data_IF_813349448298
#
_entry.id   IF_813349448298
#
_cell.length_a   1.000
_cell.length_b   1.000
_cell.length_c   1.000
_cell.angle_alpha   90.00
_cell.angle_beta   90.00
_cell.angle_gamma   90.00
#
_symmetry.space_group_name_H-M   'P 1'
#
loop_
_entity.id
_entity.type
_entity.pdbx_description
1 polymer ?
#
# COMPACT_ATOMS: atom_id res chain seq x y z
N UNK A 1 -22.27 16.46 0.10
CA UNK A 1 -22.74 15.17 0.75
C UNK A 1 -21.48 14.30 0.84
N UNK A 2 -21.46 14.18 2.14
CA UNK A 2 -20.29 13.20 2.49
C UNK A 2 -20.72 11.58 2.06
N UNK A 3 -19.86 11.12 1.29
CA UNK A 3 -20.19 9.29 0.64
C UNK A 3 -20.11 8.72 1.59
N UNK A 4 -20.70 8.60 2.61
CA UNK A 4 -20.43 7.52 3.44
C UNK A 4 -20.88 6.21 2.70
N UNK A 5 -20.53 5.18 3.89
CA UNK A 5 -21.41 4.08 3.04
C UNK A 5 -23.00 2.98 4.00
N UNK A 6 -23.54 3.18 3.21
CA UNK A 6 -24.94 3.11 3.79
C UNK A 6 -25.46 1.94 3.81
N UNK A 7 -25.93 0.70 5.22
CA UNK A 7 -26.45 -0.87 5.27
C UNK A 7 -26.72 -0.77 3.88
N UNK A 8 -26.84 -1.76 4.27
CA UNK A 8 -26.91 -3.06 3.14
C UNK A 8 -28.37 -3.01 3.27
N UNK A 9 -29.16 -3.09 3.79
CA UNK A 9 -30.97 -3.17 3.63
C UNK A 9 -31.15 -1.95 2.90
N UNK A 10 -30.50 -0.67 2.92
CA UNK A 10 -30.85 0.71 2.65
C UNK A 10 -31.05 0.67 0.78
N UNK A 11 -30.30 -1.03 -0.04
CA UNK A 11 -30.36 -0.86 -1.49
C UNK A 11 -31.56 -0.89 -2.10
N UNK A 12 -31.71 -0.26 -3.40
CA UNK A 12 -32.45 -0.40 -4.10
C UNK A 12 -32.63 -1.99 -4.64
N UNK A 13 -34.08 -2.35 -5.01
CA UNK A 13 -34.34 -3.10 -5.56
C UNK A 13 -33.37 -3.96 -6.47
N UNK A 14 -32.58 -2.98 -7.00
CA UNK A 14 -31.77 -3.26 -8.74
C UNK A 14 -30.73 -1.89 -8.23
N UNK A 15 -29.78 -2.84 -7.62
CA UNK A 15 -28.60 -1.62 -6.84
C UNK A 15 -27.46 -1.71 -8.23
N UNK A 16 -26.87 -0.47 -8.80
CA UNK A 16 -25.95 -0.16 -9.08
C UNK A 16 -24.65 -0.97 -8.65
N UNK A 17 -23.94 -1.69 -9.45
CA UNK A 17 -22.29 -1.95 -8.87
C UNK A 17 -21.75 -0.96 -7.90
N UNK A 18 -21.42 0.53 -7.94
CA UNK A 18 -21.52 1.59 -6.95
C UNK A 18 -21.65 1.58 -6.22
N UNK A 19 -23.39 1.23 -6.19
CA UNK A 19 -23.82 1.14 -4.37
C UNK A 19 -23.72 -0.19 -3.78
N UNK A 20 -23.56 -1.11 -4.63
CA UNK A 20 -23.08 -2.26 -3.94
C UNK A 20 -21.27 -2.44 -3.07
N UNK A 21 -20.53 -1.90 -3.80
CA UNK A 21 -19.01 -1.44 -3.41
C UNK A 21 -19.49 -0.72 -1.89
N UNK A 22 -20.33 0.14 -2.23
CA UNK A 22 -20.28 1.13 -0.86
C UNK A 22 -20.91 0.81 0.10
N UNK A 23 -22.23 -0.57 -0.11
CA UNK A 23 -22.89 -0.69 0.99
C UNK A 23 -22.27 -1.79 2.18
N UNK A 24 -22.69 -1.57 3.67
CA UNK A 24 -21.75 -2.05 4.36
C UNK A 24 -22.97 -2.86 4.62
N UNK A 25 -21.95 -3.88 5.94
CA UNK A 25 -23.02 -4.86 6.65
C UNK A 25 -23.50 -4.26 8.01
N UNK A 26 -24.11 -5.35 8.60
CA UNK A 26 -24.78 -4.93 9.94
C UNK A 26 -23.38 -4.58 11.00
N UNK A 27 -24.00 -3.45 11.57
CA UNK A 27 -22.65 -2.81 12.44
C UNK A 27 -22.10 -3.32 13.61
N UNK A 28 -22.82 -4.95 14.24
CA UNK A 28 -21.83 -5.72 15.35
C UNK A 28 -20.85 -6.69 13.97
N UNK A 29 -21.33 -7.04 12.88
CA UNK A 29 -20.30 -7.47 11.65
C UNK A 29 -19.36 -6.93 11.87
N UNK A 30 -19.58 -5.46 11.37
CA UNK A 30 -18.00 -4.67 11.19
C UNK A 30 -17.35 -4.45 12.50
N UNK A 31 -18.29 -4.59 14.24
CA UNK A 31 -16.87 -4.14 14.93
C UNK A 31 -15.99 -5.25 14.79
N UNK A 32 -16.50 -6.72 14.56
CA UNK A 32 -16.09 -7.97 14.94
C UNK A 32 -15.04 -7.90 13.70
N UNK A 33 -15.17 -7.57 12.82
CA UNK A 33 -14.17 -7.13 11.53
C UNK A 33 -13.03 -6.35 11.78
N UNK A 34 -13.47 -5.00 12.31
CA UNK A 34 -12.25 -4.37 12.78
C UNK A 34 -11.68 -4.64 13.82
N UNK A 35 -11.91 -5.31 14.96
CA UNK A 35 -11.58 -6.22 16.01
C UNK A 35 -10.36 -7.03 15.66
N UNK A 36 -10.64 -7.63 14.64
CA UNK A 36 -9.98 -9.16 13.53
C UNK A 36 -8.84 -8.34 13.03
N UNK A 37 -8.98 -7.27 12.34
CA UNK A 37 -8.16 -6.51 11.64
C UNK A 37 -6.84 -5.45 12.69
N UNK A 38 -7.49 -5.06 13.28
CA UNK A 38 -6.83 -4.53 14.39
C UNK A 38 -5.84 -5.42 15.22
N UNK A 39 -6.40 -6.66 15.46
CA UNK A 39 -5.08 -8.00 15.98
C UNK A 39 -3.69 -8.49 15.15
N UNK A 40 -4.64 -8.33 13.23
CA UNK A 40 -3.92 -8.41 12.65
C UNK A 40 -2.63 -7.52 12.14
N UNK A 41 -3.20 -6.45 12.41
CA UNK A 41 -2.37 -5.28 12.07
C UNK A 41 -1.31 -5.14 13.29
N UNK A 42 -1.72 -5.28 13.88
CA UNK A 42 -0.87 -5.51 15.60
C UNK A 42 0.21 -6.06 15.75
N UNK A 43 -0.14 -7.32 15.29
CA UNK A 43 0.47 -8.38 15.18
C UNK A 43 2.12 -8.19 14.25
N UNK A 44 1.37 -7.60 12.76
CA UNK A 44 2.18 -7.40 11.66
C UNK A 44 2.98 -6.01 11.80
N UNK A 45 2.65 -5.24 12.61
CA UNK A 45 3.56 -3.97 12.63
C UNK A 45 4.43 -4.08 14.18
N UNK A 46 4.18 -5.27 15.13
CA UNK A 46 5.30 -5.77 16.01
C UNK A 46 6.44 -6.27 15.32
N UNK A 47 6.38 -7.44 14.42
CA UNK A 47 6.99 -8.01 14.05
C UNK A 47 7.83 -7.04 12.99
N UNK A 48 7.43 -5.92 12.12
CA UNK A 48 8.12 -5.43 11.15
C UNK A 48 8.91 -4.24 12.28
N UNK A 49 8.25 -3.79 13.72
CA UNK A 49 8.94 -3.25 14.25
C UNK A 49 10.25 -4.10 15.16
N UNK A 50 10.45 -5.09 15.47
CA UNK A 50 11.19 -5.93 15.72
C UNK A 50 12.66 -5.80 14.57
N UNK A 51 11.79 -6.09 13.61
CA UNK A 51 13.11 -6.28 12.10
C UNK A 51 13.41 -4.40 11.90
N UNK A 52 13.00 -3.86 11.78
CA UNK A 52 13.09 -2.27 12.17
C UNK A 52 14.52 -2.05 13.44
N UNK A 53 14.15 -2.30 14.53
CA UNK A 53 14.78 -2.08 15.75
C UNK A 53 16.13 -2.93 15.50
N UNK A 54 16.29 -4.33 15.23
CA UNK A 54 17.21 -5.34 15.27
C UNK A 54 18.11 -4.75 14.18
N UNK A 55 17.66 -4.13 13.25
CA UNK A 55 19.04 -3.73 12.22
C UNK A 55 19.10 -2.43 12.78
N UNK A 56 17.88 -1.72 13.02
CA UNK A 56 18.30 -0.11 13.27
C UNK A 56 19.08 0.21 14.96
N UNK A 57 19.41 -1.14 15.76
CA UNK A 57 20.10 -1.33 16.85
C UNK A 57 21.79 -1.75 16.36
N UNK A 58 21.89 -2.34 15.65
CA UNK A 58 23.66 -3.02 15.46
C UNK A 58 24.05 -2.28 14.19
N UNK A 59 25.11 -1.47 14.18
CA UNK A 59 25.96 -0.75 13.45
C UNK A 59 26.66 -2.26 12.83
N UNK A 60 26.58 -3.43 12.72
CA UNK A 60 27.07 -4.45 12.15
C UNK A 60 26.16 -4.83 11.02
N UNK A 61 25.16 -5.12 11.62
CA UNK A 61 23.58 -5.22 10.38
C UNK A 61 23.62 -3.77 9.56
N UNK A 62 23.53 -2.76 10.15
CA UNK A 62 23.65 -1.17 9.07
C UNK A 62 24.51 -1.47 8.11
N UNK A 63 25.61 -2.32 8.20
CA UNK A 63 27.00 -1.99 7.19
C UNK A 63 26.43 -3.04 6.06
N UNK A 64 25.48 -4.05 6.08
CA UNK A 64 25.33 -4.88 4.90
C UNK A 64 24.21 -4.15 4.25
N UNK A 65 24.49 -3.59 3.01
CA UNK A 65 23.35 -3.04 2.11
C UNK A 65 21.94 -3.85 1.67
N UNK A 66 21.94 -4.99 1.84
CA UNK A 66 20.61 -5.82 1.76
C UNK A 66 19.84 -5.79 3.39
N UNK A 67 20.66 -5.38 3.94
CA UNK A 67 20.08 -5.56 5.54
C UNK A 67 19.13 -4.14 5.77
N UNK A 68 20.02 -3.18 4.89
CA UNK A 68 19.36 -1.70 4.94
C UNK A 68 18.06 -1.50 3.75
N UNK A 69 18.51 -2.34 2.37
CA UNK A 69 16.94 -2.69 1.38
C UNK A 69 15.80 -2.87 2.04
N UNK A 70 16.25 -4.70 3.21
CA UNK A 70 14.87 -4.86 4.41
C UNK A 70 14.59 -3.76 5.15
N UNK A 71 15.43 -2.77 5.54
CA UNK A 71 14.85 -1.86 6.59
C UNK A 71 13.61 -1.22 5.85
N UNK A 72 14.31 -0.32 4.46
CA UNK A 72 13.19 0.18 3.93
C UNK A 72 11.93 -0.55 3.30
N UNK A 73 12.32 -1.97 2.71
CA UNK A 73 10.96 -1.99 2.36
C UNK A 73 10.08 -2.68 3.75
N UNK A 74 10.69 -2.98 5.13
CA UNK A 74 9.68 -2.86 6.09
C UNK A 74 8.98 -2.14 6.66
N UNK A 75 10.26 -1.00 6.55
CA UNK A 75 9.52 0.65 6.92
C UNK A 75 7.89 0.39 6.65
N UNK A 76 7.32 1.14 5.14
CA UNK A 76 6.22 1.21 4.96
C UNK A 76 4.92 0.25 5.61
N UNK A 77 5.87 -1.33 5.44
CA UNK A 77 4.69 -1.87 5.99
C UNK A 77 4.21 -1.84 7.62
N UNK A 78 5.77 -1.71 8.07
CA UNK A 78 5.55 -0.99 9.92
C UNK A 78 4.32 0.25 9.73
N UNK A 79 4.70 0.99 8.98
CA UNK A 79 3.70 2.16 9.25
C UNK A 79 2.56 1.82 8.88
N UNK A 80 1.63 1.27 7.89
CA UNK A 80 0.72 0.57 7.52
C UNK A 80 0.02 -0.39 8.20
N UNK A 81 0.82 -0.89 8.86
CA UNK A 81 -0.35 -2.03 10.15
C UNK A 81 -0.19 -1.19 11.38
N UNK A 82 0.49 -0.34 11.81
CA UNK A 82 0.84 0.81 12.81
C UNK A 82 -0.89 1.58 12.49
N UNK A 83 -0.88 2.59 11.39
CA UNK A 83 -2.10 3.07 11.28
C UNK A 83 -3.21 2.35 11.29
N UNK A 84 -3.49 1.30 10.33
CA UNK A 84 -4.14 0.21 10.21
C UNK A 84 -5.31 -0.29 11.57
N UNK A 85 -4.42 -0.57 12.53
CA UNK A 85 -4.30 -0.91 14.00
C UNK A 85 -4.85 0.29 14.80
N UNK A 86 -4.36 1.27 14.61
CA UNK A 86 -4.90 2.11 15.42
C UNK A 86 -6.60 2.80 14.83
N UNK A 87 -6.71 2.67 13.49
CA UNK A 87 -8.05 3.59 12.66
C UNK A 87 -9.21 2.02 13.37
N UNK A 88 -8.63 0.79 13.45
CA UNK A 88 -9.51 -0.27 13.58
C UNK A 88 -9.91 -0.52 14.93
N UNK A 89 -8.87 0.08 15.87
CA UNK A 89 -9.27 0.19 17.01
C UNK A 89 -10.32 1.36 17.42
N UNK A 90 -10.17 2.65 16.93
CA UNK A 90 -11.05 3.76 17.06
C UNK A 90 -12.38 3.24 16.10
N UNK A 91 -12.24 2.73 15.12
CA UNK A 91 -13.65 2.24 14.97
C UNK A 91 -14.27 1.14 15.64
N UNK A 92 -13.63 -0.06 16.12
CA UNK A 92 -14.82 -0.78 17.07
C UNK A 92 -14.91 -0.15 18.45
N UNK A 93 -14.29 0.35 18.96
CA UNK A 93 -14.44 1.62 20.23
C UNK A 93 -15.62 2.91 20.08
N UNK A 94 -15.64 2.97 18.76
CA UNK A 94 -16.60 4.59 18.74
C UNK A 94 -18.36 3.95 19.09
N UNK A 95 -18.69 4.84 19.37
CA UNK A 95 -20.53 4.57 20.23
C UNK A 95 -20.71 5.49 18.20
N UNK A 96 -21.29 3.96 17.44
CA UNK A 96 -21.75 4.28 16.44
C UNK A 96 -20.79 3.94 15.01
N UNK A 97 -21.57 3.29 14.39
CA UNK A 97 -20.43 2.19 13.58
C UNK A 97 -19.56 3.05 12.38
N UNK A 98 -18.12 2.85 12.12
CA UNK A 98 -18.08 2.92 10.57
C UNK A 98 -16.94 4.19 10.46
N UNK A 99 -16.31 4.34 9.91
CA UNK A 99 -15.04 5.65 9.45
C UNK A 99 -16.14 7.00 9.32
N UNK A 100 -17.77 6.82 8.85
CA UNK A 100 -18.44 7.34 8.69
C UNK A 100 -18.97 9.09 9.75
N UNK A 101 -18.40 8.79 10.68
CA UNK A 101 -18.21 9.62 11.71
C UNK A 101 -17.49 10.96 11.40
N UNK A 102 -16.38 10.99 10.68
CA UNK A 102 -15.52 11.99 10.00
C UNK A 102 -14.88 12.13 8.66
N UNK A 103 -14.83 12.67 7.71
CA UNK A 103 -14.33 12.70 6.06
C UNK A 103 -12.93 12.96 5.88
N UNK A 104 -12.50 13.13 7.11
CA UNK A 104 -10.73 14.01 7.22
C UNK A 104 -10.16 12.27 7.40
N UNK A 105 -11.01 11.55 8.57
CA UNK A 105 -10.07 9.61 8.55
C UNK A 105 -10.21 9.00 7.65
N UNK A 106 -11.12 8.93 6.83
CA UNK A 106 -11.53 8.36 5.36
C UNK A 106 -10.14 8.95 4.65
N UNK A 107 -10.00 9.89 4.53
CA UNK A 107 -9.37 10.49 3.50
C UNK A 107 -7.56 10.09 3.68
N UNK A 108 -7.06 10.38 5.26
CA UNK A 108 -5.80 9.99 6.08
C UNK A 108 -5.81 8.66 5.77
N UNK A 109 -7.06 7.70 5.97
CA UNK A 109 -7.29 5.76 5.79
C UNK A 109 -6.37 5.93 4.30
N UNK A 110 -6.80 6.47 3.17
CA UNK A 110 -6.79 6.06 2.03
C UNK A 110 -5.28 6.46 1.61
N UNK A 111 -4.55 7.86 2.15
CA UNK A 111 -3.12 8.49 2.00
C UNK A 111 -2.35 6.90 2.32
N UNK A 112 -2.55 6.76 4.04
CA UNK A 112 -1.49 5.56 3.83
C UNK A 112 -1.45 4.06 3.40
N UNK A 113 -2.84 3.82 3.07
CA UNK A 113 -2.79 2.74 2.09
C UNK A 113 -2.31 3.06 1.13
N UNK A 114 -2.61 4.02 0.19
CA UNK A 114 -2.28 3.59 -1.14
C UNK A 114 -0.37 4.09 -0.73
N UNK A 115 0.02 4.73 0.13
CA UNK A 115 1.29 5.13 0.26
C UNK A 115 2.29 3.70 -0.06
N UNK A 116 1.43 2.82 0.82
CA UNK A 116 2.18 1.71 1.37
C UNK A 116 1.91 0.72 0.27
N UNK A 117 0.87 0.65 -0.53
CA UNK A 117 0.72 -0.06 -1.81
C UNK A 117 1.72 0.09 -2.91
N UNK A 118 1.90 1.56 -3.34
CA UNK A 118 2.65 1.87 -4.12
C UNK A 118 3.95 1.98 -3.67
N UNK A 119 4.40 1.89 -2.69
CA UNK A 119 5.94 2.09 -2.18
C UNK A 119 6.33 0.56 -2.39
N UNK A 120 5.99 -0.55 -1.87
CA UNK A 120 5.91 -1.75 -1.52
C UNK A 120 6.32 -2.80 -2.61
N UNK A 121 5.65 -2.93 -4.08
CA UNK A 121 5.72 -3.09 -5.38
C UNK A 121 6.83 -1.94 -6.27
N UNK A 122 7.12 -1.20 -5.62
CA UNK A 122 8.41 -0.20 -6.65
C UNK A 122 9.40 -0.74 -5.75
N UNK A 123 9.35 -0.38 -4.58
CA UNK A 123 10.76 -1.08 -3.75
C UNK A 123 10.98 -2.83 -4.44
N UNK A 124 10.20 -3.42 -4.07
CA UNK A 124 10.49 -4.85 -4.63
C UNK A 124 10.76 -4.47 -6.47
N UNK A 125 10.76 -4.03 -7.00
CA UNK A 125 11.20 -3.73 -8.43
C UNK A 125 12.41 -2.78 -8.71
N UNK A 126 12.59 -2.16 -7.38
CA UNK A 126 14.71 -1.58 -7.15
C UNK A 126 14.73 -3.04 -6.73
N UNK A 127 14.50 -3.57 -6.05
CA UNK A 127 15.13 -4.86 -5.42
C UNK A 127 15.52 -6.05 -6.39
N UNK A 128 14.47 -6.40 -7.64
CA UNK A 128 14.56 -7.13 -8.36
C UNK A 128 15.85 -7.04 -9.55
N UNK A 129 15.49 -5.76 -9.77
CA UNK A 129 16.85 -4.56 -10.56
C UNK A 129 17.87 -4.98 -10.26
N UNK A 130 18.26 -5.24 -8.88
CA UNK A 130 19.61 -5.23 -8.26
C UNK A 130 20.21 -6.59 -8.36
N UNK A 131 18.75 -7.71 -8.00
CA UNK A 131 19.53 -9.09 -8.07
C UNK A 131 19.77 -9.12 -9.55
N UNK A 132 18.65 -8.61 -10.75
CA UNK A 132 18.95 -8.98 -11.60
C UNK A 132 20.64 -8.85 -12.30
N UNK A 133 20.98 -7.75 -11.93
CA UNK A 133 22.48 -6.91 -11.89
C UNK A 133 23.63 -7.92 -11.56
N UNK A 134 23.07 -8.27 -10.57
CA UNK A 134 24.43 -9.53 -9.54
C UNK A 134 24.53 -11.09 -10.40
N UNK A 135 22.78 -11.33 -11.04
CA UNK A 135 23.05 -12.36 -11.67
C UNK A 135 23.61 -12.21 -13.27
N UNK A 136 23.69 -11.29 -13.59
CA UNK A 136 24.13 -10.91 -15.16
C UNK A 136 25.52 -11.14 -14.91
N UNK A 137 26.15 -9.96 -13.88
CA UNK A 137 27.01 -9.92 -13.34
C UNK A 137 28.00 -11.35 -13.23
N UNK A 138 27.31 -12.09 -12.59
CA UNK A 138 28.06 -13.05 -12.14
C UNK A 138 28.49 -14.40 -13.53
N UNK A 139 27.06 -14.29 -14.34
CA UNK A 139 27.20 -14.92 -15.52
C UNK A 139 28.23 -14.55 -16.37
N UNK A 140 28.72 -13.93 -16.60
CA UNK A 140 29.98 -13.23 -17.41
C UNK A 140 31.07 -13.24 -16.05
N UNK A 141 31.15 -13.56 -15.39
CA UNK A 141 32.43 -13.56 -14.93
C UNK A 141 32.91 -12.19 -14.29
N UNK A 142 31.55 -11.09 -13.66
CA UNK A 142 32.24 -9.76 -14.27
C UNK A 142 32.06 -9.87 -12.50
N UNK A 143 32.76 -8.73 -11.71
CA UNK A 143 32.83 -8.20 -10.13
C UNK A 143 31.49 -7.44 -10.56
N UNK A 144 30.76 -7.99 -9.45
CA UNK A 144 29.14 -7.00 -9.20
C UNK A 144 29.81 -6.00 -8.31
N UNK A 145 29.55 -4.99 -8.18
CA UNK A 145 29.65 -3.47 -7.34
C UNK A 145 28.29 -3.52 -7.30
N UNK A 146 28.19 -3.96 -6.24
CA UNK A 146 26.91 -3.24 -4.80
C UNK A 146 26.36 -1.81 -5.28
N UNK A 147 25.43 -1.43 -5.05
CA UNK A 147 25.17 -0.33 -4.99
C UNK A 147 25.45 0.67 -3.69
N UNK A 148 26.02 1.84 -4.22
CA UNK A 148 26.61 2.76 -2.62
C UNK A 148 25.23 2.80 -1.93
N UNK A 149 25.67 3.27 -0.30
CA UNK A 149 24.74 3.50 0.50
C UNK A 149 23.60 5.13 0.26
N UNK A 150 24.45 5.84 -0.60
CA UNK A 150 23.99 6.95 -0.96
C UNK A 150 22.74 6.66 -2.32
N UNK A 151 23.29 5.65 -3.46
CA UNK A 151 22.61 5.29 -4.15
C UNK A 151 21.23 4.42 -4.09
N UNK A 152 21.72 3.89 -3.18
CA UNK A 152 20.09 3.02 -2.28
C UNK A 152 19.46 4.21 -1.65
N UNK A 153 19.90 4.64 -0.90
CA UNK A 153 18.69 5.78 -0.23
C UNK A 153 18.53 6.60 -0.99
N UNK A 154 19.09 7.12 -2.23
CA UNK A 154 18.14 8.17 -3.07
C UNK A 154 16.87 7.19 -3.87
N UNK A 155 17.28 5.96 -4.66
CA UNK A 155 16.39 4.91 -5.00
C UNK A 155 15.12 5.04 -3.97
N UNK A 156 15.60 4.43 -2.84
CA UNK A 156 14.15 4.48 -2.05
C UNK A 156 13.86 6.18 -1.96
N UNK A 157 14.66 7.18 -1.41
CA UNK A 157 13.73 8.43 -1.71
C UNK A 157 12.81 8.73 -2.69
N UNK A 158 13.23 8.71 -3.52
CA UNK A 158 12.63 8.48 -5.33
C UNK A 158 11.24 7.49 -4.69
N UNK A 159 10.75 6.38 -4.71
CA UNK A 159 9.99 6.12 -4.78
C UNK A 159 9.24 6.18 -3.59
N UNK A 160 9.44 6.20 -2.61
CA UNK A 160 8.92 7.10 -1.41
C UNK A 160 8.19 8.41 -1.99
N UNK A 161 8.96 9.07 -2.18
CA UNK A 161 8.51 10.55 -2.62
C UNK A 161 7.27 10.03 -4.13
N UNK A 162 7.81 9.26 -4.73
CA UNK A 162 6.65 9.01 -6.13
C UNK A 162 5.14 8.33 -5.16
N UNK A 163 5.48 7.54 -4.37
CA UNK A 163 4.72 7.06 -3.08
C UNK A 163 3.73 7.93 -2.50
N UNK A 164 4.13 9.20 -2.23
CA UNK A 164 3.53 10.23 -1.55
C UNK A 164 2.70 10.91 -2.47
N UNK A 165 3.35 11.26 -3.72
CA UNK A 165 2.85 11.58 -4.79
C UNK A 165 1.32 11.22 -5.56
N UNK A 166 1.69 10.03 -5.75
CA UNK A 166 0.16 9.12 -5.96
C UNK A 166 -0.71 9.03 -4.94
N UNK A 167 -0.28 8.84 -3.38
CA UNK A 167 -1.18 8.57 -1.95
C UNK A 167 -2.25 10.30 -2.41
N UNK A 168 -1.45 11.24 -2.26
CA UNK A 168 -2.24 12.71 -1.93
C UNK A 168 -2.43 13.04 -3.39
N UNK A 169 -3.36 11.93 -4.61
CA UNK A 169 -4.11 12.50 -5.35
C UNK A 169 -5.54 12.16 -4.63
N UNK A 170 -5.78 11.32 -3.64
CA UNK A 170 -6.94 11.50 -2.95
C UNK A 170 -7.41 12.78 -2.35
N UNK A 171 -6.60 14.10 -2.15
CA UNK A 171 -7.14 15.15 -1.39
C UNK A 171 -6.98 16.02 -2.65
N UNK A 172 -6.48 15.91 -4.12
CA UNK A 172 -7.07 17.08 -4.78
C UNK A 172 -8.07 16.49 -5.70
N UNK A 173 -8.62 18.43 -4.90
CA UNK A 173 -9.64 18.61 -6.03
C UNK A 173 -9.93 18.50 -7.39
N UNK A 174 -10.43 18.22 -8.00
CA UNK A 174 -10.40 17.55 -9.67
C UNK A 174 -10.47 16.64 -9.92
N UNK A 175 -9.76 15.68 -9.57
CA UNK A 175 -9.69 14.58 -10.31
C UNK A 175 -10.64 13.73 -10.09
N UNK A 176 -11.00 12.77 -11.14
CA UNK A 176 -12.50 11.73 -10.77
C UNK A 176 -11.81 10.63 -10.03
N UNK A 177 -11.74 10.89 -8.24
CA UNK A 177 -11.57 9.60 -7.56
C UNK A 177 -11.87 10.44 -6.46
N UNK A 178 -12.31 9.56 -5.60
CA UNK A 178 -12.74 9.89 -4.02
C UNK A 178 -12.32 8.78 -3.10
N UNK A 179 -12.08 9.42 -2.11
CA UNK A 179 -11.42 8.03 -1.01
C UNK A 179 -13.39 7.93 -0.52
N UNK A 180 -13.73 6.40 -0.20
CA UNK A 180 -14.62 6.25 0.05
C UNK A 180 -14.75 4.88 0.56
N UNK A 181 -15.91 4.67 1.90
CA UNK A 181 -15.55 3.08 2.85
C UNK A 181 -15.92 2.28 2.24
N UNK A 182 -15.11 1.32 1.49
CA UNK A 182 -15.57 0.33 0.45
C UNK A 182 -15.88 -0.68 1.84
N UNK A 183 -17.57 -1.05 1.13
CA UNK A 183 -18.22 -2.02 2.53
C UNK A 183 -18.34 -1.38 4.06
N UNK A 184 -18.13 -0.17 4.55
CA UNK A 184 -18.01 0.14 5.28
C UNK A 184 -16.76 -0.23 6.19
N UNK A 185 -15.26 -0.66 5.33
CA UNK A 185 -14.54 -1.55 6.29
C UNK A 185 -13.04 -1.00 5.82
N UNK A 186 -13.06 -0.35 4.71
CA UNK A 186 -11.72 0.15 4.49
C UNK A 186 -11.74 1.19 3.38
N UNK A 187 -11.13 2.94 3.92
CA UNK A 187 -11.42 4.07 2.90
C UNK A 187 -10.14 4.03 1.54
N UNK A 188 -10.51 3.50 1.10
CA UNK A 188 -9.98 3.26 -0.53
C UNK A 188 -10.73 4.17 -1.95
N UNK A 189 -9.75 4.74 -2.55
CA UNK A 189 -10.57 5.19 -3.97
C UNK A 189 -11.22 4.69 -4.55
N UNK A 190 -12.75 4.32 -4.29
CA UNK A 190 -13.57 3.48 -5.35
C UNK A 190 -14.07 4.10 -6.64
N UNK A 191 -14.45 3.12 -7.35
CA UNK A 191 -15.10 3.62 -8.58
C UNK A 191 -16.50 4.17 -8.32
N UNK A 192 -17.12 5.24 -8.85
CA UNK A 192 -18.67 5.76 -8.66
C UNK A 192 -19.08 6.36 -9.83
N UNK A 193 -18.33 6.67 -11.06
CA UNK A 193 -18.61 6.95 -12.20
C UNK A 193 -18.04 6.70 -13.15
N UNK A 194 -18.34 6.13 -15.05
CA UNK A 194 -17.55 6.25 -15.63
C UNK A 194 -16.19 6.61 -15.95
N UNK A 195 -16.18 8.13 -15.57
CA UNK A 195 -14.53 8.54 -15.52
C UNK A 195 -13.97 7.85 -14.44
N UNK A 196 -14.14 7.81 -13.13
CA UNK A 196 -13.56 7.44 -12.24
C UNK A 196 -13.28 6.23 -12.77
N UNK A 197 -14.20 4.90 -12.93
CA UNK A 197 -13.87 3.69 -13.41
C UNK A 197 -12.35 3.81 -14.16
N UNK A 198 -12.57 4.23 -15.45
CA UNK A 198 -11.45 4.99 -16.74
C UNK A 198 -9.84 5.59 -15.66
N UNK A 199 -10.19 6.64 -14.88
CA UNK A 199 -8.73 6.65 -14.35
C UNK A 199 -8.01 5.74 -13.09
N UNK A 200 -9.34 5.26 -12.43
CA UNK A 200 -8.48 3.96 -11.67
C UNK A 200 -7.90 2.93 -12.57
N UNK A 201 -8.46 2.77 -13.63
CA UNK A 201 -7.80 1.46 -14.65
C UNK A 201 -6.39 1.83 -14.97
N UNK A 202 -7.01 3.22 -15.67
CA UNK A 202 -5.86 3.70 -16.80
C UNK A 202 -4.77 4.67 -16.25
N UNK A 203 -4.83 4.83 -14.81
CA UNK A 203 -3.89 5.73 -14.67
C UNK A 203 -3.04 5.19 -13.26
N UNK A 204 -4.40 5.16 -12.08
CA UNK A 204 -4.40 4.36 -10.82
C UNK A 204 -3.72 2.90 -10.59
N UNK A 205 -4.25 2.21 -11.22
CA UNK A 205 -3.62 0.95 -11.01
C UNK A 205 -2.86 0.52 -11.59
N UNK A 206 -2.06 1.07 -12.95
CA UNK A 206 -1.27 1.18 -13.49
C UNK A 206 0.12 1.77 -12.25
N UNK A 207 0.20 2.62 -12.10
CA UNK A 207 0.86 3.72 -11.42
C UNK A 207 1.42 3.09 -9.71
N UNK A 208 0.38 2.70 -9.26
CA UNK A 208 0.86 1.71 -7.76
C UNK A 208 1.14 -0.05 -8.28
N UNK A 209 0.96 -0.67 -9.30
CA UNK A 209 0.34 -2.43 -9.63
C UNK A 209 1.61 -1.93 -10.57
N UNK A 210 0.77 -1.84 -12.05
CA UNK A 210 0.65 -2.60 -13.09
C UNK A 210 2.55 -2.12 -13.60
N UNK A 211 2.62 -1.28 -13.59
CA UNK A 211 4.02 -1.15 -14.30
C UNK A 211 5.26 -1.53 -13.02
N UNK A 212 5.40 -1.67 -11.55
CA UNK A 212 6.78 -2.18 -11.08
C UNK A 212 6.25 -3.76 -11.38
N UNK A 213 5.08 -4.15 -11.49
CA UNK A 213 5.08 -5.90 -11.35
C UNK A 213 5.22 -5.89 -13.43
N UNK A 214 5.08 -5.61 -13.93
CA UNK A 214 5.29 -5.49 -15.16
C UNK A 214 7.24 -5.59 -15.73
N UNK A 215 8.07 -4.11 -15.34
CA UNK A 215 9.11 -4.32 -14.87
C UNK A 215 10.00 -5.63 -14.09
N UNK A 216 9.18 -5.97 -13.14
CA UNK A 216 9.50 -7.44 -12.48
C UNK A 216 9.80 -8.65 -13.16
N UNK A 217 8.51 -8.81 -14.29
CA UNK A 217 7.96 -9.62 -15.01
C UNK A 217 8.89 -9.26 -16.06
N UNK A 218 9.52 -8.32 -16.71
CA UNK A 218 10.83 -8.19 -18.00
C UNK A 218 11.50 -8.56 -17.39
N UNK A 219 12.26 -7.98 -16.09
CA UNK A 219 13.43 -8.27 -16.08
C UNK A 219 13.35 -10.59 -15.97
N UNK A 220 12.99 -11.14 -15.23
CA UNK A 220 12.50 -12.32 -15.27
C UNK A 220 12.23 -13.15 -16.78
N UNK A 221 11.96 -12.41 -16.75
CA UNK A 221 11.62 -12.62 -18.63
C UNK A 221 13.35 -12.69 -19.37
N UNK A 222 14.16 -11.68 -19.24
CA UNK A 222 15.13 -10.84 -19.44
C UNK A 222 16.64 -12.24 -18.90
N UNK A 223 16.52 -12.28 -17.70
CA UNK A 223 17.01 -13.44 -16.83
C UNK A 223 16.69 -14.73 -17.44
N UNK A 224 15.57 -15.27 -17.83
CA UNK A 224 15.55 -16.61 -18.68
C UNK A 224 16.13 -16.82 -20.06
N UNK A 225 15.74 -15.63 -20.56
CA UNK A 225 16.73 -15.32 -21.74
C UNK A 225 17.94 -15.48 -21.76
N UNK A 226 18.82 -15.22 -20.91
CA UNK A 226 20.58 -15.68 -20.61
C UNK A 226 20.80 -16.14 -19.94
N UNK A 227 19.64 -17.44 -19.62
CA UNK A 227 20.53 -18.90 -18.92
C UNK A 227 20.56 -18.61 -17.48
N UNK A 228 20.29 -17.58 -16.82
CA UNK A 228 21.12 -17.04 -15.23
C UNK A 228 19.91 -17.49 -14.39
#
# INVERSE_FOLDING_TARGET
>A
MAGGSFPRSELPEQPTRYEYIRARPADETLRVMWATWASIAAVSAAACALILAAIGASRRARASPFNLYLWFIVFPDFLFSLCCMLTCVANASAPGVGINAQEWHCQLQSVYCIFSFTTSPWLNAVAAHEVYKLLYANRWARHYVPPTRRQQALAVACVYAWSLFVSLWTLLPGLPHRAFSGGGMACLPIEFSAASTAFFWAAFVPSFLLLPLGYICALCVLAARHGL
#
